data_IF_352379249730
#
_entry.id   IF_352379249730
#
_cell.length_a   1.000
_cell.length_b   1.000
_cell.length_c   1.000
_cell.angle_alpha   90.00
_cell.angle_beta   90.00
_cell.angle_gamma   90.00
#
_symmetry.space_group_name_H-M   'P 1'
#
loop_
_entity.id
_entity.type
_entity.pdbx_description
1 polymer ?
#
# COMPACT_ATOMS: atom_id res chain seq x y z
N UNK A 1 9.16 10.18 28.71
CA UNK A 1 8.17 10.57 27.64
C UNK A 1 6.75 10.50 27.82
N UNK A 2 6.15 12.00 27.48
CA UNK A 2 5.26 12.30 27.06
C UNK A 2 4.15 11.41 26.58
N UNK A 3 2.91 10.92 27.42
CA UNK A 3 2.15 9.99 26.81
C UNK A 3 1.57 10.82 25.22
N UNK A 4 1.51 11.81 25.38
CA UNK A 4 0.84 12.65 24.64
C UNK A 4 0.88 13.05 22.96
N UNK A 5 2.48 12.45 23.15
CA UNK A 5 3.50 12.51 21.91
C UNK A 5 3.62 11.73 21.43
N UNK A 6 3.51 10.10 22.46
CA UNK A 6 3.89 8.77 21.99
C UNK A 6 3.04 8.11 20.93
N UNK A 7 1.69 8.71 20.51
CA UNK A 7 0.71 8.74 19.48
C UNK A 7 1.35 9.19 17.84
N UNK A 8 1.42 10.67 17.86
CA UNK A 8 2.25 11.52 16.85
C UNK A 8 3.15 10.83 16.79
N UNK A 9 4.26 10.17 17.20
CA UNK A 9 5.60 9.70 17.15
C UNK A 9 5.59 8.75 16.24
N UNK A 10 4.74 7.74 17.02
CA UNK A 10 4.33 6.41 16.30
C UNK A 10 4.10 6.70 14.86
N UNK A 11 2.80 7.43 14.54
CA UNK A 11 2.24 7.92 13.28
C UNK A 11 3.28 8.54 12.23
N UNK A 12 4.31 9.47 13.10
CA UNK A 12 5.48 9.82 12.10
C UNK A 12 6.27 8.69 11.84
N UNK A 13 6.59 8.15 12.74
CA UNK A 13 7.71 6.40 11.90
C UNK A 13 6.93 5.52 11.07
N UNK A 14 5.41 5.54 11.05
CA UNK A 14 5.23 4.94 10.22
C UNK A 14 5.16 5.22 8.93
N UNK A 15 4.83 7.05 9.08
CA UNK A 15 4.76 7.78 7.41
C UNK A 15 6.63 7.89 7.26
N UNK A 16 7.35 7.92 8.10
CA UNK A 16 8.71 7.92 8.13
C UNK A 16 9.12 6.69 6.90
N UNK A 17 9.21 5.70 8.28
CA UNK A 17 8.92 3.96 7.14
C UNK A 17 8.78 3.69 5.75
N UNK A 18 7.28 4.59 5.49
CA UNK A 18 6.16 3.87 4.51
C UNK A 18 6.23 4.93 3.58
N UNK A 19 5.32 6.14 4.20
CA UNK A 19 5.42 6.89 2.95
C UNK A 19 3.95 7.39 3.56
N UNK A 20 3.48 9.19 3.24
CA UNK A 20 2.11 9.24 3.69
C UNK A 20 0.94 8.31 3.03
N UNK A 21 0.04 8.44 3.89
CA UNK A 21 -1.16 7.17 3.96
C UNK A 21 -2.05 7.28 2.58
N UNK A 22 -2.21 8.57 1.88
CA UNK A 22 -2.81 9.33 0.87
C UNK A 22 -1.91 8.40 -0.45
N UNK A 23 -0.63 7.73 -0.49
CA UNK A 23 -0.16 7.14 -1.10
C UNK A 23 -0.56 5.86 -1.49
N UNK A 24 -1.86 4.99 -0.44
CA UNK A 24 -1.99 3.85 -0.33
C UNK A 24 -3.53 3.89 -0.94
N UNK A 25 -3.81 2.18 -1.00
CA UNK A 25 -5.11 2.27 -0.91
C UNK A 25 -5.48 1.73 0.33
N UNK A 26 -7.17 1.65 0.47
CA UNK A 26 -7.33 0.93 1.63
C UNK A 26 -7.62 -0.60 1.59
N UNK A 27 -6.97 -1.05 2.65
CA UNK A 27 -6.79 -2.14 2.75
C UNK A 27 -8.19 -3.03 2.73
N UNK A 28 -8.97 -2.50 3.00
CA UNK A 28 -10.70 -2.96 3.01
C UNK A 28 -11.57 -3.05 1.75
N UNK A 29 -11.48 -1.48 1.25
CA UNK A 29 -12.08 -1.55 -0.01
C UNK A 29 -11.54 -0.94 -0.94
N UNK A 30 -10.26 -1.03 -1.20
CA UNK A 30 -9.14 0.17 -2.10
C UNK A 30 -9.32 1.06 -2.69
N UNK A 31 -10.17 2.01 -2.06
CA UNK A 31 -10.46 3.56 -2.09
C UNK A 31 -9.21 4.32 -1.49
N UNK A 32 -9.34 5.53 -1.95
CA UNK A 32 -7.62 6.36 -1.38
C UNK A 32 -7.21 6.03 0.28
N UNK A 33 -7.20 5.55 0.73
CA UNK A 33 -6.63 5.58 1.95
C UNK A 33 -6.32 6.71 2.52
N UNK A 34 -6.63 7.12 4.14
CA UNK A 34 -6.81 8.70 4.61
C UNK A 34 -6.00 8.38 6.16
N UNK A 35 -6.16 7.15 6.83
CA UNK A 35 -5.21 6.96 8.04
C UNK A 35 -4.54 5.53 8.41
N UNK A 36 -3.76 5.76 8.63
CA UNK A 36 -2.95 4.72 9.25
C UNK A 36 -3.97 4.20 10.04
N UNK A 37 -4.01 2.66 10.59
CA UNK A 37 -4.69 2.15 11.84
C UNK A 37 -3.96 0.90 12.23
N UNK A 38 -3.74 0.46 13.25
CA UNK A 38 -2.97 -0.41 14.04
C UNK A 38 -3.99 -1.16 13.98
N UNK A 39 -3.49 -2.78 13.49
CA UNK A 39 -4.10 -3.49 13.44
C UNK A 39 -4.89 -4.28 14.80
N UNK A 40 -5.77 -4.38 15.07
CA UNK A 40 -6.21 -5.20 16.10
C UNK A 40 -6.10 -6.47 16.79
N UNK A 41 -5.12 -6.82 15.68
CA UNK A 41 -4.30 -8.29 16.16
C UNK A 41 -3.22 -7.75 16.31
N UNK A 42 -2.71 -6.81 16.16
CA UNK A 42 -0.96 -6.84 16.76
C UNK A 42 -1.22 -6.41 18.65
N UNK A 43 -0.12 -6.41 19.16
CA UNK A 43 0.02 -5.60 20.55
C UNK A 43 0.35 -4.20 20.33
N UNK A 44 -0.27 -3.39 21.54
CA UNK A 44 -0.78 -1.77 21.08
C UNK A 44 -1.08 -1.54 22.20
N UNK A 45 -0.53 -0.22 22.45
CA UNK A 45 -0.66 0.99 23.95
C UNK A 45 -2.15 1.68 23.13
N UNK A 46 -2.60 1.82 24.32
CA UNK A 46 -3.59 2.54 24.77
C UNK A 46 -3.78 3.95 25.20
N UNK A 47 -3.48 5.14 24.17
CA UNK A 47 -3.42 6.38 25.51
C UNK A 47 -4.39 6.60 26.21
N UNK A 48 -4.20 7.85 27.10
CA UNK A 48 -5.36 8.59 28.16
C UNK A 48 -6.82 9.42 26.88
N UNK A 49 -6.71 9.05 25.69
CA UNK A 49 -7.32 9.84 24.71
C UNK A 49 -8.44 8.44 24.07
N UNK A 50 -7.60 7.20 25.00
CA UNK A 50 -8.16 6.01 23.99
C UNK A 50 -8.21 5.75 22.57
N UNK A 51 -6.72 5.92 21.93
CA UNK A 51 -6.27 5.88 20.85
C UNK A 51 -5.32 4.77 20.77
N UNK A 52 -5.52 4.12 19.99
CA UNK A 52 -4.48 2.87 20.49
C UNK A 52 -3.56 3.05 19.17
N UNK A 53 -1.94 2.70 19.24
CA UNK A 53 -0.63 3.10 18.95
C UNK A 53 -0.08 2.15 18.72
N UNK A 54 0.96 1.71 18.40
CA UNK A 54 2.30 0.67 17.96
C UNK A 54 3.93 1.52 17.69
N UNK A 55 4.66 1.25 18.53
CA UNK A 55 6.33 1.26 17.92
C UNK A 55 6.64 1.14 16.82
N UNK A 56 5.65 -0.03 16.67
CA UNK A 56 6.11 -0.92 15.36
C UNK A 56 5.67 -0.90 14.14
N UNK A 57 6.15 0.00 13.19
CA UNK A 57 5.56 0.43 11.95
C UNK A 57 4.53 -0.38 11.03
N UNK A 58 5.49 -1.96 11.48
CA UNK A 58 4.57 -2.96 10.81
C UNK A 58 2.90 -3.55 11.06
N UNK A 59 2.97 -3.16 12.57
CA UNK A 59 1.62 -2.82 12.66
C UNK A 59 -0.07 -2.15 12.60
N UNK A 60 0.81 -1.30 11.63
CA UNK A 60 -0.32 -0.24 10.80
C UNK A 60 -0.92 -0.87 9.38
N UNK A 61 -2.01 -0.48 9.05
CA UNK A 61 -2.07 -0.70 7.72
C UNK A 61 -3.39 0.63 7.19
N UNK A 62 -3.29 0.85 6.13
CA UNK A 62 -3.63 1.84 5.68
C UNK A 62 -5.43 1.94 5.37
N UNK A 63 -6.28 2.69 5.81
CA UNK A 63 -7.73 2.89 6.02
C UNK A 63 -8.52 3.98 5.26
N UNK A 64 -9.64 3.33 4.50
CA UNK A 64 -10.06 4.84 4.00
C UNK A 64 -10.68 5.24 4.97
N UNK A 65 -11.19 6.66 5.54
CA UNK A 65 -12.40 6.95 7.04
C UNK A 65 -13.00 6.40 6.86
N UNK A 66 -14.09 5.49 6.13
CA UNK A 66 -14.91 4.68 6.39
C UNK A 66 -14.69 3.28 7.23
N UNK A 67 -14.18 2.57 6.29
CA UNK A 67 -13.70 1.17 7.06
C UNK A 67 -12.84 1.51 7.74
N UNK A 68 -11.99 2.44 8.23
CA UNK A 68 -11.28 2.53 9.80
C UNK A 68 -12.61 2.56 11.16
N UNK A 69 -13.43 3.83 10.38
CA UNK A 69 -14.65 3.61 11.76
C UNK A 69 -15.00 2.38 12.32
N UNK A 70 -15.50 1.79 11.27
CA UNK A 70 -16.29 0.58 11.07
C UNK A 70 -15.12 -0.56 11.55
N UNK A 71 -13.65 -0.37 11.53
CA UNK A 71 -12.70 -1.14 11.98
C UNK A 71 -12.63 -1.21 13.75
N UNK A 72 -12.28 0.18 13.92
CA UNK A 72 -11.98 0.46 15.19
C UNK A 72 -13.69 0.59 15.93
N UNK A 73 -14.56 0.54 15.40
CA UNK A 73 -15.55 -0.14 15.96
C UNK A 73 -16.46 -1.45 16.18
N UNK A 74 -15.57 -2.34 15.51
CA UNK A 74 -15.69 -3.84 15.32
C UNK A 74 -15.00 -4.92 16.32
N UNK A 75 -14.52 -4.15 17.30
CA UNK A 75 -13.43 -4.76 18.45
C UNK A 75 -15.01 -5.23 19.69
N UNK A 76 -16.00 -5.17 19.54
CA UNK A 76 -17.02 -6.06 20.03
C UNK A 76 -17.14 -7.40 20.12
N UNK A 77 -17.39 -7.76 18.99
CA UNK A 77 -18.19 -9.13 18.90
C UNK A 77 -17.74 -10.00 17.34
N UNK A 78 -16.94 -10.09 16.29
CA UNK A 78 -16.67 -10.12 15.07
C UNK A 78 -15.33 -11.19 14.81
N UNK A 79 -15.12 -12.22 14.43
CA UNK A 79 -13.78 -12.64 13.83
C UNK A 79 -13.00 -11.48 13.17
N UNK A 80 -11.74 -10.98 13.49
CA UNK A 80 -10.64 -9.89 12.62
C UNK A 80 -10.70 -10.38 11.22
N UNK A 81 -11.65 -9.25 11.09
CA UNK A 81 -11.96 -9.43 9.31
C UNK A 81 -10.64 -9.22 8.88
N UNK A 82 -10.03 -10.37 8.16
CA UNK A 82 -8.66 -10.76 8.16
C UNK A 82 -8.73 -9.58 6.41
N UNK A 83 -8.27 -8.42 6.36
CA UNK A 83 -8.07 -7.74 5.78
C UNK A 83 -6.68 -8.04 5.02
N UNK A 84 -6.96 -8.09 3.22
CA UNK A 84 -6.16 -8.41 2.53
C UNK A 84 -4.95 -7.92 2.41
N UNK A 85 -3.94 -8.11 2.98
CA UNK A 85 -2.62 -7.61 3.52
C UNK A 85 -2.04 -7.15 1.59
N UNK A 86 -2.49 -5.88 1.37
CA UNK A 86 -2.03 -5.46 -0.36
C UNK A 86 -1.13 -4.39 0.49
N UNK A 87 0.19 -5.11 0.48
CA UNK A 87 1.42 -4.66 0.83
C UNK A 87 1.96 -3.11 -0.56
N UNK A 88 1.90 -2.02 0.00
CA UNK A 88 2.54 -1.01 -0.48
C UNK A 88 3.56 -0.54 -0.43
N UNK A 89 4.47 -1.46 0.28
CA UNK A 89 6.04 -1.52 0.63
C UNK A 89 6.55 -2.73 0.08
N UNK A 90 7.18 -1.81 -1.05
CA UNK A 90 8.90 -1.60 -0.85
C UNK A 90 8.78 -0.96 -2.51
N UNK A 91 9.29 0.16 -2.35
CA UNK A 91 10.20 0.99 -3.51
C UNK A 91 11.60 0.64 -3.14
N UNK A 92 12.02 -0.22 -3.47
CA UNK A 92 12.85 -1.77 -3.35
C UNK A 92 13.00 -1.89 -4.84
N UNK A 93 13.54 -1.27 -5.61
CA UNK A 93 14.33 -0.70 -7.34
C UNK A 93 13.62 -1.94 -8.52
N UNK A 94 12.10 -2.79 -8.21
CA UNK A 94 11.32 -2.97 -9.06
C UNK A 94 10.55 -2.22 -9.86
N UNK A 95 10.73 -0.76 -10.09
CA UNK A 95 10.34 0.05 -10.79
C UNK A 95 11.65 -0.04 -11.95
N UNK A 96 13.05 0.45 -11.60
CA UNK A 96 14.17 0.37 -12.09
C UNK A 96 14.59 -0.89 -12.45
N UNK A 97 14.03 -1.79 -12.12
CA UNK A 97 14.41 -3.15 -12.68
C UNK A 97 13.77 -3.75 -13.71
N UNK A 98 12.63 -3.52 -13.67
CA UNK A 98 11.53 -3.99 -14.56
C UNK A 98 10.78 -3.10 -15.57
N UNK A 99 10.99 -1.45 -15.57
CA UNK A 99 10.88 -0.61 -16.05
C UNK A 99 11.83 0.57 -16.64
N UNK A 100 11.91 1.19 -17.66
CA UNK A 100 11.99 2.73 -17.63
C UNK A 100 11.27 3.76 -18.20
N UNK A 101 11.51 4.95 -17.84
CA UNK A 101 10.63 5.90 -18.38
C UNK A 101 10.46 6.31 -19.71
N UNK A 102 9.92 6.30 -20.18
CA UNK A 102 9.75 6.84 -21.93
C UNK A 102 8.09 7.15 -22.31
N UNK A 103 8.49 8.67 -22.64
CA UNK A 103 7.38 9.39 -22.66
C UNK A 103 6.91 9.10 -24.45
N UNK A 104 7.46 8.13 -24.85
CA UNK A 104 6.92 7.27 -26.26
C UNK A 104 5.96 5.88 -25.82
N UNK A 105 6.78 5.63 -24.77
CA UNK A 105 6.78 3.78 -24.32
C UNK A 105 5.16 3.95 -23.90
N UNK A 106 4.66 2.46 -23.87
CA UNK A 106 3.40 2.34 -23.43
C UNK A 106 3.58 0.82 -23.42
N UNK A 107 3.21 -0.01 -22.16
CA UNK A 107 2.89 -1.34 -21.88
C UNK A 107 1.18 -1.66 -21.33
N UNK A 108 0.69 -2.78 -21.88
CA UNK A 108 -0.33 -3.52 -21.27
C UNK A 108 -0.25 -3.48 -19.55
N UNK A 109 -1.37 -3.32 -18.76
CA UNK A 109 -1.32 -3.44 -17.71
C UNK A 109 -0.96 -5.09 -17.00
N UNK A 110 -1.96 -5.64 -17.80
CA UNK A 110 -1.20 -7.41 -17.82
C UNK A 110 0.12 -7.24 -17.68
N UNK A 111 0.90 -7.00 -18.56
CA UNK A 111 2.17 -7.34 -18.91
C UNK A 111 3.26 -6.40 -18.09
N UNK A 112 3.03 -5.72 -17.71
CA UNK A 112 3.73 -4.85 -16.74
C UNK A 112 3.25 -5.26 -15.59
N UNK A 113 1.81 -6.29 -14.73
CA UNK A 113 1.99 -6.77 -13.86
C UNK A 113 2.19 -8.28 -14.06
N UNK A 114 2.41 -8.85 -14.56
CA UNK A 114 3.38 -10.14 -14.80
C UNK A 114 4.92 -10.42 -14.84
N UNK A 115 5.60 -8.78 -14.97
CA UNK A 115 6.94 -8.70 -14.76
C UNK A 115 6.87 -8.18 -13.64
N UNK A 116 6.19 -7.44 -13.10
CA UNK A 116 6.22 -6.98 -11.41
C UNK A 116 6.08 -8.66 -10.75
N UNK A 117 5.01 -9.64 -11.15
CA UNK A 117 5.29 -10.90 -10.14
C UNK A 117 6.44 -11.66 -10.62
N UNK A 118 6.92 -11.25 -11.60
CA UNK A 118 8.21 -12.01 -11.59
C UNK A 118 9.17 -11.69 -10.92
N UNK A 119 9.60 -10.39 -11.19
CA UNK A 119 10.44 -10.11 -9.78
C UNK A 119 10.20 -10.29 -8.55
N UNK A 120 8.48 -10.09 -7.97
CA UNK A 120 8.55 -10.57 -6.90
C UNK A 120 8.64 -12.06 -6.23
N UNK A 121 8.86 -12.56 -7.38
CA UNK A 121 8.99 -14.30 -7.07
C UNK A 121 10.71 -14.55 -6.95
N UNK A 122 11.45 -13.81 -7.90
CA UNK A 122 12.87 -13.52 -7.96
C UNK A 122 12.97 -13.30 -6.59
N UNK A 123 13.10 -11.84 -6.25
CA UNK A 123 13.70 -11.44 -4.84
C UNK A 123 12.80 -12.54 -3.77
N UNK A 124 12.03 -13.27 -3.88
CA UNK A 124 11.55 -14.28 -2.59
C UNK A 124 10.12 -13.31 -1.79
N UNK A 125 10.03 -12.45 -2.45
CA UNK A 125 9.05 -11.79 -1.07
C UNK A 125 7.82 -11.92 -0.75
N UNK A 126 7.67 -11.65 0.45
CA UNK A 126 6.55 -12.56 0.77
C UNK A 126 4.94 -12.09 0.51
N UNK A 127 4.40 -13.65 0.16
CA UNK A 127 3.11 -12.99 -0.71
C UNK A 127 2.25 -12.40 0.02
N UNK A 128 2.23 -11.75 1.09
CA UNK A 128 1.83 -10.40 1.70
C UNK A 128 2.31 -9.26 1.57
N UNK A 129 3.55 -9.05 0.99
CA UNK A 129 3.85 -8.18 0.38
C UNK A 129 3.60 -7.96 -1.11
N UNK A 130 3.52 -8.68 -1.72
CA UNK A 130 2.95 -8.36 -2.94
C UNK A 130 1.59 -7.97 -3.57
N UNK A 131 2.05 -6.31 -4.20
CA UNK A 131 0.66 -5.22 -4.38
C UNK A 131 -0.09 -6.12 -5.32
N UNK A 132 -1.37 -5.69 -4.81
CA UNK A 132 -2.29 -6.05 -6.09
C UNK A 132 -2.17 -5.38 -7.57
N UNK A 133 -3.24 -5.60 -8.10
CA UNK A 133 -3.12 -5.22 -9.60
C UNK A 133 -3.14 -4.01 -9.52
N UNK A 134 -3.97 -3.58 -8.34
CA UNK A 134 -4.77 -2.50 -8.31
C UNK A 134 -3.84 -1.27 -7.63
N UNK A 135 -3.17 -1.56 -6.59
CA UNK A 135 -2.46 -0.74 -6.07
C UNK A 135 -1.12 -0.49 -7.07
N UNK A 136 -0.54 -1.41 -7.75
CA UNK A 136 0.55 -1.61 -8.80
C UNK A 136 -0.09 -0.43 -9.92
N UNK A 137 -1.37 -0.61 -10.07
CA UNK A 137 -1.81 0.47 -11.30
C UNK A 137 -1.27 1.61 -10.45
N UNK A 138 -1.61 2.12 -9.53
CA UNK A 138 -1.93 3.65 -9.23
C UNK A 138 -0.46 3.88 -8.60
N UNK A 139 0.72 3.09 -8.39
CA UNK A 139 2.36 3.09 -8.07
C UNK A 139 2.50 3.46 -9.52
N UNK A 140 2.45 2.99 -10.47
CA UNK A 140 2.78 3.55 -11.82
C UNK A 140 2.25 4.96 -12.59
N UNK A 141 0.85 5.06 -12.04
CA UNK A 141 0.60 6.99 -12.46
C UNK A 141 0.93 7.63 -11.07
N UNK A 142 1.35 6.95 -10.24
CA UNK A 142 2.06 8.94 -9.39
C UNK A 142 3.60 8.53 -10.07
N UNK A 143 4.02 7.59 -10.52
CA UNK A 143 5.39 7.77 -11.28
C UNK A 143 5.37 8.73 -13.01
N UNK A 144 4.05 9.32 -13.30
CA UNK A 144 3.71 10.40 -14.00
C UNK A 144 3.52 9.79 -15.75
N UNK A 145 3.12 8.41 -15.00
CA UNK A 145 2.74 7.29 -16.02
C UNK A 145 1.35 7.55 -16.20
N UNK A 146 0.53 7.69 -17.17
CA UNK A 146 -1.04 8.07 -18.01
C UNK A 146 -1.45 6.71 -18.40
N UNK A 147 -2.87 6.47 -18.12
CA UNK A 147 -3.47 5.11 -18.15
C UNK A 147 -4.52 5.96 -19.58
N UNK A 148 -4.50 4.80 -20.39
CA UNK A 148 -5.62 4.69 -21.66
C UNK A 148 -6.50 3.35 -21.95
N UNK A 149 -7.54 3.58 -21.92
CA UNK A 149 -8.40 2.37 -22.13
C UNK A 149 -7.88 1.85 -23.96
N UNK A 150 -7.85 0.65 -24.11
CA UNK A 150 -7.96 -0.16 -25.14
C UNK A 150 -8.54 -1.12 -25.51
N UNK A 151 -8.72 -1.81 -27.20
CA UNK A 151 -9.49 -2.70 -27.51
C UNK A 151 -8.76 -4.13 -26.39
N UNK A 152 -7.39 -3.91 -26.11
CA UNK A 152 -6.72 -5.06 -25.15
C UNK A 152 -6.91 -5.18 -24.13
N UNK A 153 -7.49 -3.95 -23.25
CA UNK A 153 -7.57 -3.34 -21.84
C UNK A 153 -6.75 -2.23 -21.45
N UNK A 154 -6.33 -1.76 -20.30
CA UNK A 154 -5.28 -0.91 -19.77
C UNK A 154 -3.97 -0.84 -20.24
N UNK A 155 -3.51 0.27 -20.73
CA UNK A 155 -2.15 0.67 -21.52
C UNK A 155 -2.02 1.40 -20.81
N UNK A 156 -1.08 1.54 -20.18
CA UNK A 156 -0.11 2.51 -19.29
C UNK A 156 1.35 3.43 -19.94
N UNK A 157 1.15 4.71 -20.51
CA UNK A 157 1.94 5.21 -21.04
C UNK A 157 3.03 6.39 -20.28
N UNK A 158 4.24 6.63 -20.99
CA UNK A 158 5.04 6.99 -20.22
C UNK A 158 6.49 6.16 -19.30
N UNK A 159 5.81 4.71 -19.44
CA UNK A 159 6.58 4.31 -19.38
C UNK A 159 6.91 2.44 -20.28
N UNK A 160 7.80 1.54 -20.34
CA UNK A 160 7.96 1.03 -21.10
C UNK A 160 8.81 -0.18 -20.18
N UNK A 161 8.61 -1.64 -20.71
CA UNK A 161 8.98 -2.69 -19.99
C UNK A 161 10.66 -2.46 -20.22
N UNK A 162 11.89 -2.88 -19.11
CA UNK A 162 13.42 -3.23 -19.71
C UNK A 162 13.04 -3.95 -20.12
N UNK A 163 13.90 -4.12 -21.41
CA UNK A 163 14.49 -5.54 -22.59
C UNK A 163 15.79 -5.66 -21.62
N UNK A 164 16.27 -7.28 -21.45
CA UNK A 164 16.73 -7.51 -20.81
C UNK A 164 17.81 -7.89 -21.60
#
# INVERSE_FOLDING_TARGET
>A
MNAETAYTDALRAVEAHYGPVTDFGCIHCTDNASRWIVDNSASAVVDQKFRRYSSNPAHYWPFCGRCARDYESSMSDAPPVAFRRVSVFAERHWFTDCFRVDVSGSVLLSDAYATYLDFCREERFPTQEVMSRLAFKKSLLRRGASQKRTNRGVAISGIELRSN
#
